data_IF_132027953675
#
_entry.id   IF_132027953675
#
_cell.length_a   1.000
_cell.length_b   1.000
_cell.length_c   1.000
_cell.angle_alpha   90.00
_cell.angle_beta   90.00
_cell.angle_gamma   90.00
#
_symmetry.space_group_name_H-M   'P 1'
#
loop_
_entity.id
_entity.type
_entity.pdbx_description
1 polymer ?
#
# COMPACT_ATOMS: atom_id res chain seq x y z
N UNK A 1 3.71 6.24 10.17
CA UNK A 1 4.24 7.21 9.37
C UNK A 1 5.37 6.09 8.63
N UNK A 2 5.64 5.87 7.20
CA UNK A 2 6.35 4.92 6.45
C UNK A 2 6.80 5.87 5.90
N UNK A 3 8.37 6.13 5.75
CA UNK A 3 9.37 6.99 5.84
C UNK A 3 9.28 6.65 3.99
N UNK A 4 9.50 7.77 3.16
CA UNK A 4 9.91 7.01 1.62
C UNK A 4 11.49 6.23 1.63
N UNK A 5 12.32 6.28 2.74
CA UNK A 5 13.29 5.62 2.35
C UNK A 5 13.36 3.79 2.42
N UNK A 6 11.86 3.67 3.51
CA UNK A 6 11.73 2.87 3.68
C UNK A 6 10.92 2.10 2.30
N UNK A 7 10.58 2.49 1.67
CA UNK A 7 9.58 1.75 0.31
C UNK A 7 10.66 1.65 -0.79
N UNK A 8 11.68 2.77 -0.76
CA UNK A 8 12.56 2.36 -2.01
C UNK A 8 13.77 1.49 -1.76
N UNK A 9 13.83 1.03 -0.24
CA UNK A 9 14.66 -0.48 0.10
C UNK A 9 13.76 -1.38 -0.33
N UNK A 10 12.15 -1.23 0.07
CA UNK A 10 11.13 -2.45 -0.32
C UNK A 10 11.23 -3.09 -1.62
N UNK A 11 11.15 -1.99 -2.32
CA UNK A 11 11.09 -2.44 -4.29
C UNK A 11 12.69 -2.73 -4.34
N UNK A 12 14.09 -2.45 -3.90
CA UNK A 12 15.35 -2.63 -3.92
C UNK A 12 15.84 -4.01 -3.33
N UNK A 13 15.41 -4.27 -2.29
CA UNK A 13 15.07 -5.69 -2.16
C UNK A 13 13.99 -6.82 -2.54
N UNK A 14 13.22 -5.83 -2.96
CA UNK A 14 12.49 -6.81 -3.98
C UNK A 14 13.21 -6.86 -5.28
N UNK A 15 13.55 -5.95 -5.90
CA UNK A 15 14.22 -6.50 -7.00
C UNK A 15 15.01 -7.40 -7.03
N UNK A 16 16.07 -7.53 -5.86
CA UNK A 16 17.32 -7.75 -6.03
C UNK A 16 17.26 -9.52 -5.24
N UNK A 17 16.02 -9.48 -4.41
CA UNK A 17 16.05 -11.18 -3.91
C UNK A 17 15.09 -11.65 -4.94
N UNK A 18 13.81 -11.40 -5.57
CA UNK A 18 12.92 -11.73 -6.09
C UNK A 18 12.94 -11.18 -7.48
N UNK A 19 11.99 -11.80 -8.50
CA UNK A 19 11.30 -11.19 -9.43
C UNK A 19 10.29 -10.42 -9.21
N UNK A 20 10.35 -9.24 -9.95
CA UNK A 20 9.28 -8.64 -10.27
C UNK A 20 7.96 -8.42 -9.75
N UNK A 21 7.73 -9.68 -11.24
CA UNK A 21 5.85 -10.05 -10.61
C UNK A 21 5.72 -10.57 -9.01
N UNK A 22 6.79 -11.42 -8.28
CA UNK A 22 6.84 -11.97 -7.27
C UNK A 22 6.85 -10.53 -6.11
N UNK A 23 7.16 -9.16 -6.14
CA UNK A 23 6.91 -8.42 -5.42
C UNK A 23 5.91 -7.69 -5.61
N UNK A 24 5.39 -7.12 -7.23
CA UNK A 24 4.13 -6.82 -7.81
C UNK A 24 2.92 -8.07 -6.79
N UNK A 25 2.98 -8.88 -6.27
CA UNK A 25 1.70 -9.81 -5.99
C UNK A 25 1.77 -9.20 -4.54
N UNK A 26 3.44 -9.70 -3.91
CA UNK A 26 3.07 -9.60 -2.33
C UNK A 26 2.44 -7.69 -1.90
N UNK A 27 2.86 -6.86 -2.96
CA UNK A 27 2.48 -5.25 -2.90
C UNK A 27 1.00 -6.13 -2.88
N UNK A 28 0.11 -6.17 -3.86
CA UNK A 28 -0.77 -6.59 -4.00
C UNK A 28 -1.54 -7.06 -3.13
N UNK A 29 -1.58 -8.20 -2.29
CA UNK A 29 -1.44 -8.83 -1.55
C UNK A 29 -1.47 -7.95 0.04
N UNK A 30 -0.69 -7.38 0.26
CA UNK A 30 -0.84 -6.10 1.46
C UNK A 30 -1.42 -5.08 1.17
N UNK A 31 -1.94 -4.65 0.19
CA UNK A 31 -2.72 -3.72 -0.27
C UNK A 31 -4.39 -4.32 -0.05
N UNK A 32 -4.56 -5.80 -0.09
CA UNK A 32 -6.29 -6.16 -0.41
C UNK A 32 -6.21 -6.47 1.43
N UNK A 33 -5.26 -6.78 1.82
CA UNK A 33 -5.36 -6.65 3.31
C UNK A 33 -5.96 -5.51 4.08
N UNK A 34 -5.28 -4.42 3.52
CA UNK A 34 -5.93 -3.37 3.88
C UNK A 34 -7.37 -2.84 3.71
N UNK A 35 -7.69 -3.05 2.58
CA UNK A 35 -9.21 -3.46 2.28
C UNK A 35 -10.13 -4.04 2.71
N UNK A 36 -9.94 -5.32 3.38
CA UNK A 36 -10.35 -6.49 3.87
C UNK A 36 -10.88 -5.78 5.05
N UNK A 37 -9.37 -5.25 5.38
CA UNK A 37 -9.66 -4.74 6.92
C UNK A 37 -10.74 -3.49 7.32
N UNK A 38 -10.74 -2.28 6.34
CA UNK A 38 -11.44 -1.27 5.97
C UNK A 38 -13.25 -1.99 5.92
N UNK A 39 -13.07 -2.62 5.11
CA UNK A 39 -14.26 -3.61 4.81
C UNK A 39 -15.28 -3.86 6.38
N UNK A 40 -14.19 -4.93 6.94
CA UNK A 40 -14.59 -5.42 8.52
C UNK A 40 -15.08 -4.71 9.44
N UNK A 41 -14.22 -3.65 9.82
CA UNK A 41 -14.35 -2.20 10.09
C UNK A 41 -15.83 -1.17 10.28
N UNK A 42 -16.23 -1.40 8.79
CA UNK A 42 -17.42 -1.03 8.45
C UNK A 42 -18.59 -1.85 8.53
N UNK A 43 -18.61 -2.74 8.68
CA UNK A 43 -19.30 -4.12 9.36
C UNK A 43 -19.40 -3.58 10.73
N UNK A 44 -18.25 -3.43 11.31
CA UNK A 44 -18.34 -3.39 12.76
C UNK A 44 -18.86 -2.01 13.38
N UNK A 45 -18.78 -1.36 12.56
CA UNK A 45 -19.23 0.09 12.84
C UNK A 45 -20.34 -0.05 13.03
N UNK A 46 -21.00 -0.23 11.70
CA UNK A 46 -22.71 -0.21 11.93
C UNK A 46 -23.57 -0.90 13.12
N UNK A 47 -22.80 -2.00 13.45
CA UNK A 47 -23.34 -2.38 14.68
C UNK A 47 -22.75 -1.61 15.60
N UNK A 48 -22.00 -1.31 15.82
CA UNK A 48 -21.98 -0.33 17.13
C UNK A 48 -22.68 0.94 17.15
N UNK A 49 -23.29 1.48 15.51
CA UNK A 49 -23.99 2.47 15.70
C UNK A 49 -25.79 2.02 15.92
N UNK A 50 -25.37 1.28 15.42
CA UNK A 50 -27.15 0.34 16.23
C UNK A 50 -26.91 0.10 18.10
N UNK A 51 -26.35 -0.21 18.42
CA UNK A 51 -25.97 -0.73 19.48
C UNK A 51 -25.68 1.28 20.59
N UNK A 52 -25.04 2.31 20.14
CA UNK A 52 -25.17 3.65 20.50
C UNK A 52 -27.01 4.27 20.78
N UNK A 53 -27.88 3.72 19.50
CA UNK A 53 -28.85 4.42 19.16
C UNK A 53 -30.03 3.46 19.67
N UNK A 54 -29.61 2.37 20.71
CA UNK A 54 -30.39 1.59 21.60
C UNK A 54 -30.96 2.49 23.31
N UNK A 55 -31.98 3.01 23.07
CA UNK A 55 -32.47 3.67 24.01
C UNK A 55 -32.44 3.64 25.49
N UNK A 56 -32.01 1.66 26.10
CA UNK A 56 -31.46 1.64 27.16
C UNK A 56 -30.78 1.28 28.11
N UNK A 57 -29.49 2.09 26.94
CA UNK A 57 -28.13 1.80 27.66
C UNK A 57 -28.16 2.69 28.64
N UNK A 58 -27.28 2.92 29.55
CA UNK A 58 -26.92 3.84 30.40
C UNK A 58 -25.96 5.17 29.98
N UNK A 59 -25.78 6.30 30.19
CA UNK A 59 -25.26 7.31 29.60
C UNK A 59 -24.25 7.10 29.63
N UNK A 60 -23.07 6.69 30.81
CA UNK A 60 -21.57 6.16 30.67
C UNK A 60 -21.29 4.86 29.84
N UNK A 61 -22.38 4.30 29.54
CA UNK A 61 -22.34 3.11 28.47
C UNK A 61 -22.18 3.60 27.06
N UNK A 62 -22.95 4.61 26.73
CA UNK A 62 -23.39 4.88 25.33
C UNK A 62 -21.62 6.05 25.18
N UNK A 63 -21.14 6.79 26.09
CA UNK A 63 -19.93 7.49 25.78
C UNK A 63 -18.69 6.38 25.65
N UNK A 64 -18.97 5.38 26.45
CA UNK A 64 -17.68 4.33 26.10
C UNK A 64 -17.77 3.58 24.29
N UNK A 65 -19.03 3.39 24.18
CA UNK A 65 -19.40 2.77 22.99
C UNK A 65 -19.09 4.12 21.59
N UNK A 66 -19.31 5.11 22.11
CA UNK A 66 -18.74 6.97 21.12
C UNK A 66 -17.39 6.75 21.15
N UNK A 67 -16.63 6.30 22.08
CA UNK A 67 -14.94 6.00 22.35
C UNK A 67 -14.20 4.87 21.51
N UNK A 68 -15.03 3.82 21.85
CA UNK A 68 -14.77 2.58 20.88
C UNK A 68 -15.37 2.66 19.18
N UNK A 69 -16.44 3.92 18.77
CA UNK A 69 -16.79 3.74 17.23
C UNK A 69 -15.38 4.94 17.19
N UNK A 70 -15.00 6.02 17.59
CA UNK A 70 -14.19 7.01 17.21
C UNK A 70 -13.15 6.34 16.76
N UNK A 71 -12.47 5.57 17.50
CA UNK A 71 -11.37 4.70 17.03
C UNK A 71 -11.71 3.67 15.78
N UNK A 72 -12.59 2.69 16.00
CA UNK A 72 -12.75 2.26 14.80
C UNK A 72 -13.11 2.66 13.15
N UNK A 73 -13.24 4.48 13.16
CA UNK A 73 -13.80 4.84 12.30
C UNK A 73 -12.49 5.57 11.98
N UNK A 74 -11.18 6.01 13.00
CA UNK A 74 -9.89 6.64 12.91
C UNK A 74 -8.56 4.94 12.24
N UNK A 75 -8.93 4.50 12.80
CA UNK A 75 -8.02 2.63 11.99
C UNK A 75 -9.54 2.16 10.87
N UNK A 76 -10.07 2.49 10.39
CA UNK A 76 -10.55 2.27 9.23
C UNK A 76 -10.39 3.15 8.08
N UNK A 77 -10.70 4.93 8.69
CA UNK A 77 -9.49 5.71 7.82
C UNK A 77 -8.14 5.36 7.09
N UNK A 78 -7.39 5.12 8.39
CA UNK A 78 -6.13 4.61 8.27
C UNK A 78 -5.56 3.43 7.31
N UNK A 79 -6.38 2.50 7.40
CA UNK A 79 -6.53 1.45 6.67
C UNK A 79 -6.63 1.72 5.09
N UNK A 80 -7.80 2.66 4.90
CA UNK A 80 -8.43 2.75 3.69
C UNK A 80 -7.21 3.90 2.98
N UNK A 81 -6.48 4.46 3.60
CA UNK A 81 -5.60 5.74 2.40
C UNK A 81 -4.63 4.88 2.83
N UNK A 82 -3.80 3.99 3.31
CA UNK A 82 -2.94 3.23 3.05
C UNK A 82 -3.12 2.10 1.85
N UNK A 83 -4.08 1.60 1.67
CA UNK A 83 -4.98 0.86 0.92
C UNK A 83 -5.01 1.84 -0.64
N UNK A 84 -5.25 3.02 -1.13
CA UNK A 84 -4.91 3.39 -1.89
C UNK A 84 -3.94 4.12 -2.60
N UNK A 85 -2.70 4.46 -1.12
CA UNK A 85 -1.36 4.56 -1.21
C UNK A 85 -0.64 3.38 -1.79
N UNK A 86 -0.72 2.24 -1.57
CA UNK A 86 -0.12 0.99 -1.99
C UNK A 86 -0.57 0.68 -3.41
N UNK A 87 -1.26 1.21 -3.98
CA UNK A 87 -2.25 0.36 -4.88
C UNK A 87 -1.92 1.41 -5.69
N UNK A 88 -2.02 3.03 -5.78
CA UNK A 88 -1.36 4.07 -6.09
C UNK A 88 0.17 4.16 -6.71
N UNK A 89 0.87 3.55 -5.55
CA UNK A 89 2.52 3.42 -6.00
C UNK A 89 2.62 2.09 -7.00
N UNK A 90 1.92 0.92 -6.54
CA UNK A 90 2.10 0.35 -7.30
C UNK A 90 1.92 0.19 -8.65
N UNK A 91 0.92 0.61 -9.19
CA UNK A 91 0.58 1.14 -10.27
C UNK A 91 1.51 1.54 -11.36
N UNK A 92 1.95 2.95 -10.45
CA UNK A 92 3.22 4.05 -10.67
C UNK A 92 4.52 2.61 -11.14
N UNK A 93 4.78 2.27 -10.31
CA UNK A 93 5.69 1.47 -10.05
C UNK A 93 5.38 0.44 -11.31
N UNK A 94 4.79 -0.14 -11.87
CA UNK A 94 4.28 -0.96 -13.03
C UNK A 94 4.68 -0.39 -14.34
N UNK A 95 4.19 0.96 -14.01
CA UNK A 95 3.75 1.61 -15.41
C UNK A 95 5.72 2.07 -15.61
N UNK A 96 6.15 1.96 -15.39
CA UNK A 96 7.78 2.25 -15.07
C UNK A 96 8.23 0.98 -15.84
N UNK A 97 7.61 0.03 -15.45
CA UNK A 97 8.61 -1.41 -15.48
C UNK A 97 7.95 -1.60 -17.36
N UNK A 98 8.06 -1.16 -17.98
CA UNK A 98 8.20 -1.24 -19.38
C UNK A 98 9.68 -1.09 -19.89
N UNK A 99 10.41 -1.63 -20.89
CA UNK A 99 11.29 -1.36 -21.38
C UNK A 99 11.40 0.01 -22.38
N UNK A 100 11.75 0.98 -22.40
CA UNK A 100 11.14 1.56 -23.80
C UNK A 100 12.37 0.84 -25.31
N UNK A 101 13.65 0.26 -25.45
CA UNK A 101 14.09 -0.16 -25.93
C UNK A 101 13.80 -1.58 -26.68
N UNK A 102 13.06 -2.21 -25.91
CA UNK A 102 12.49 -3.47 -26.69
C UNK A 102 11.31 -3.87 -26.59
N UNK A 103 10.30 -2.90 -24.94
CA UNK A 103 8.92 -3.15 -24.66
C UNK A 103 8.81 -4.00 -23.86
N UNK A 104 9.52 -5.02 -23.53
CA UNK A 104 8.90 -5.88 -22.46
C UNK A 104 9.20 -5.31 -20.93
N UNK A 105 7.95 -5.90 -20.45
CA UNK A 105 7.15 -5.75 -19.32
C UNK A 105 7.92 -6.93 -18.51
N UNK A 106 8.28 -5.68 -16.95
CA UNK A 106 8.48 -6.46 -15.95
C UNK A 106 9.95 -7.84 -15.81
N UNK A 107 10.36 -7.37 -16.99
CA UNK A 107 12.26 -7.85 -16.88
C UNK A 107 13.05 -7.17 -16.22
N UNK A 108 13.18 -6.65 -15.59
CA UNK A 108 13.92 -5.56 -14.23
C UNK A 108 14.84 -6.78 -13.33
N UNK A 109 16.23 -5.93 -13.61
CA UNK A 109 17.20 -6.20 -12.75
C UNK A 109 17.65 -4.84 -12.02
N UNK A 110 18.23 -5.11 -10.72
CA UNK A 110 18.54 -3.80 -10.14
C UNK A 110 19.67 -3.62 -10.27
N UNK A 111 20.20 -2.28 -11.16
CA UNK A 111 21.88 -1.80 -11.06
C UNK A 111 22.59 -1.16 -9.83
N UNK A 112 21.96 -0.39 -9.94
CA UNK A 112 22.09 0.40 -8.23
C UNK A 112 20.70 1.33 -7.58
N UNK A 113 20.72 1.33 -6.13
CA UNK A 113 20.04 2.62 -5.51
C UNK A 113 20.64 3.43 -5.65
N UNK A 114 19.94 4.70 -5.35
CA UNK A 114 20.24 6.12 -5.05
C UNK A 114 19.26 6.59 -4.78
N UNK A 115 18.97 6.87 -3.18
CA UNK A 115 17.82 7.43 -2.32
C UNK A 115 16.45 7.03 -2.71
N UNK A 116 16.33 8.19 -3.64
CA UNK A 116 14.48 8.15 -4.11
C UNK A 116 14.71 7.06 -5.80
N UNK A 117 15.26 6.88 -6.24
CA UNK A 117 15.42 6.37 -7.80
C UNK A 117 16.15 5.12 -7.66
N UNK A 118 15.41 3.71 -8.30
CA UNK A 118 16.42 2.76 -8.37
C UNK A 118 16.57 2.58 -9.96
N UNK A 119 17.88 2.79 -10.30
CA UNK A 119 18.35 1.90 -11.55
C UNK A 119 18.39 0.72 -11.65
N UNK A 120 17.99 -0.01 -12.90
CA UNK A 120 16.90 -0.93 -13.36
C UNK A 120 17.93 -0.98 -14.70
N UNK A 121 17.90 -2.65 -14.93
CA UNK A 121 18.38 -2.79 -16.40
C UNK A 121 17.37 -4.27 -16.91
N UNK A 122 17.20 -4.31 -18.14
CA UNK A 122 16.09 -4.74 -18.83
C UNK A 122 17.01 -6.23 -19.04
N UNK A 123 16.68 -7.33 -18.20
CA UNK A 123 17.14 -8.39 -18.72
C UNK A 123 17.09 -9.18 -20.11
N UNK A 124 16.14 -8.48 -21.09
CA UNK A 124 16.39 -8.56 -22.23
C UNK A 124 17.02 -8.20 -23.34
N UNK A 125 17.30 -7.01 -23.35
CA UNK A 125 18.41 -5.98 -24.02
C UNK A 125 19.53 -5.21 -23.32
N UNK A 126 19.57 -5.68 -21.72
CA UNK A 126 20.68 -4.50 -21.29
C UNK A 126 20.28 -3.06 -21.22
N UNK A 127 19.51 -2.66 -21.94
CA UNK A 127 18.87 -1.04 -21.87
C UNK A 127 19.14 -0.80 -20.20
N UNK A 128 19.31 0.79 -19.64
CA UNK A 128 18.77 1.04 -18.22
C UNK A 128 17.96 2.24 -18.04
N UNK A 129 17.21 2.39 -17.06
CA UNK A 129 16.67 3.98 -17.08
C UNK A 129 16.32 3.21 -15.44
N UNK A 130 15.97 5.09 -14.80
CA UNK A 130 15.45 4.69 -13.87
C UNK A 130 14.18 4.95 -13.65
N UNK A 131 13.70 4.10 -12.30
CA UNK A 131 12.73 4.18 -11.51
C UNK A 131 12.48 5.64 -10.69
N UNK A 132 11.43 5.98 -10.78
CA UNK A 132 11.59 7.65 -9.93
C UNK A 132 10.31 6.81 -8.72
N UNK A 133 10.35 7.12 -7.49
CA UNK A 133 9.41 7.16 -6.59
C UNK A 133 8.64 8.76 -6.02
N UNK A 134 7.49 8.28 -6.15
CA UNK A 134 6.70 9.10 -6.50
C UNK A 134 7.04 10.24 -5.20
N UNK A 135 7.38 11.49 -5.00
CA UNK A 135 7.24 12.28 -4.28
C UNK A 135 6.13 12.03 -2.96
N UNK A 136 6.38 11.74 -1.71
CA UNK A 136 5.20 11.92 -0.63
C UNK A 136 4.66 12.62 -0.88
N UNK A 137 3.47 13.00 -1.18
CA UNK A 137 2.43 14.39 -0.56
C UNK A 137 1.41 14.05 0.41
#
# INVERSE_FOLDING_TARGET
MTTPRLISQRLANGLASRNFGRWYQNMMMESHLHLVTALLLSVAIMALVELIFDQSAPGLTRLAWLAVLATFVLVAMKALRNYFFFMMWAERVANQAVCAACGTYGRLRLVRESGQRCEVACKRCGNEWSIEEPDGQ
#
